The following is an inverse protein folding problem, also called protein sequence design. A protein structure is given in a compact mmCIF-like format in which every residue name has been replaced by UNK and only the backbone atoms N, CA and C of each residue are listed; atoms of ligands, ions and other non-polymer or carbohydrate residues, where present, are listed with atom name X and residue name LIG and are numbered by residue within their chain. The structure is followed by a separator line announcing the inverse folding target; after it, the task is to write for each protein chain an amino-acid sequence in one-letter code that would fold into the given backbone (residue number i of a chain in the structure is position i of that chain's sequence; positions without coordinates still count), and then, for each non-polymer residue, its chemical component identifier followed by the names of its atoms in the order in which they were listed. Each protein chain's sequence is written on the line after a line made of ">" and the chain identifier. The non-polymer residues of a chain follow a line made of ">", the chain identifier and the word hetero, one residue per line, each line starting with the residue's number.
data_IF_104329827315
#
_entry.id   IF_104329827315
#
_cell.length_a   1.000
_cell.length_b   1.000
_cell.length_c   1.000
_cell.angle_alpha   90.00
_cell.angle_beta   90.00
_cell.angle_gamma   90.00
#
_symmetry.space_group_name_H-M   'P 1'
#
loop_
_entity.id
_entity.type
_entity.pdbx_description
1 polymer ?
2 water ?
#
# COMPACT_ATOMS: atom_id res chain seq x y z
N UNK A 14 27.83 -22.86 1.13
CA UNK A 14 26.74 -22.11 1.86
C UNK A 14 25.50 -21.95 1.01
N UNK A 15 25.64 -21.40 -0.19
CA UNK A 15 24.46 -21.20 -1.02
C UNK A 15 23.93 -22.55 -1.46
N UNK A 16 24.81 -23.54 -1.61
CA UNK A 16 24.36 -24.88 -1.98
C UNK A 16 23.44 -25.43 -0.90
N UNK A 17 23.94 -25.52 0.33
CA UNK A 17 23.13 -26.04 1.42
C UNK A 17 21.93 -25.12 1.76
N UNK A 18 22.11 -23.81 1.70
CA UNK A 18 20.99 -22.91 2.02
C UNK A 18 19.85 -23.12 1.03
N UNK A 19 20.17 -23.15 -0.26
CA UNK A 19 19.17 -23.37 -1.36
C UNK A 19 18.46 -24.72 -1.25
N UNK A 21 18.09 -26.28 1.64
CA UNK A 21 17.19 -26.05 2.78
C UNK A 21 15.93 -25.22 2.39
N UNK A 22 16.11 -24.19 1.57
CA UNK A 22 15.01 -23.27 1.16
C UNK A 22 14.12 -23.77 -0.01
N UNK A 23 14.45 -24.92 -0.59
CA UNK A 23 13.66 -25.53 -1.68
C UNK A 23 13.17 -26.90 -1.30
N UNK A 24 12.12 -27.31 -1.97
CA UNK A 24 11.54 -28.58 -1.73
C UNK A 24 11.31 -29.16 -3.09
N UNK A 25 11.36 -30.47 -3.12
CA UNK A 25 10.98 -31.23 -4.26
C UNK A 25 9.48 -31.45 -4.07
N UNK A 26 8.68 -30.86 -4.98
CA UNK A 26 7.24 -31.06 -5.01
C UNK A 26 6.93 -32.45 -5.50
N UNK A 27 7.65 -32.89 -6.53
CA UNK A 27 7.58 -34.19 -7.09
C UNK A 27 8.78 -34.42 -7.96
N UNK A 28 8.86 -35.56 -8.57
CA UNK A 28 10.00 -35.94 -9.41
C UNK A 28 10.20 -34.82 -10.47
N UNK A 29 11.38 -34.20 -10.47
CA UNK A 29 11.69 -33.17 -11.44
C UNK A 29 10.98 -31.86 -11.29
N UNK A 30 10.41 -31.58 -10.12
CA UNK A 30 9.68 -30.32 -9.91
C UNK A 30 9.96 -29.75 -8.52
N UNK A 31 10.49 -28.56 -8.44
CA UNK A 31 10.88 -27.92 -7.21
C UNK A 31 10.09 -26.65 -6.97
N UNK A 32 10.08 -26.22 -5.71
CA UNK A 32 9.41 -24.99 -5.28
C UNK A 32 10.30 -24.36 -4.21
N UNK A 33 10.17 -23.07 -4.08
CA UNK A 33 10.87 -22.28 -3.07
C UNK A 33 9.99 -22.10 -1.86
N UNK A 34 10.50 -22.37 -0.63
CA UNK A 34 9.75 -22.13 0.59
C UNK A 34 9.69 -20.60 0.86
N UNK A 35 8.49 -20.05 1.06
CA UNK A 35 8.34 -18.64 1.27
C UNK A 35 7.46 -18.38 2.46
N UNK A 36 7.46 -17.11 2.92
CA UNK A 36 6.92 -16.74 4.22
C UNK A 36 6.07 -15.52 4.21
N UNK A 37 5.04 -15.56 5.04
CA UNK A 37 4.10 -14.47 5.24
C UNK A 37 4.53 -13.67 6.47
N UNK A 38 3.93 -12.50 6.64
CA UNK A 38 4.13 -11.68 7.87
C UNK A 38 3.66 -12.45 9.11
N UNK A 39 2.60 -13.24 8.96
CA UNK A 39 2.10 -14.05 10.08
C UNK A 39 3.08 -15.11 10.53
N UNK A 40 4.00 -15.53 9.68
CA UNK A 40 4.99 -16.51 10.01
C UNK A 40 6.14 -16.01 10.85
N UNK A 41 6.31 -14.72 10.92
CA UNK A 41 7.48 -14.13 11.58
C UNK A 41 7.12 -13.23 12.74
N UNK A 42 8.14 -12.92 13.53
CA UNK A 42 8.03 -11.94 14.62
C UNK A 42 9.44 -11.31 14.81
N UNK A 43 9.42 -10.11 15.37
CA UNK A 43 10.62 -9.31 15.65
C UNK A 43 11.04 -9.59 17.10
N UNK A 44 12.36 -9.56 17.29
CA UNK A 44 13.00 -9.96 18.51
C UNK A 44 13.84 -8.85 19.15
N UNK A 45 13.73 -8.77 20.48
CA UNK A 45 14.54 -7.84 21.26
C UNK A 45 15.75 -8.59 21.79
N UNK A 46 16.90 -8.17 21.32
CA UNK A 46 18.19 -8.68 21.80
C UNK A 46 19.04 -7.56 22.43
N UNK A 47 18.60 -6.29 22.32
CA UNK A 47 19.35 -5.09 22.70
C UNK A 47 18.85 -4.41 23.92
N UNK A 48 19.60 -3.41 24.40
CA UNK A 48 19.13 -2.57 25.49
C UNK A 48 17.91 -1.81 24.94
N UNK A 49 16.86 -1.75 25.73
CA UNK A 49 15.65 -1.08 25.30
C UNK A 49 15.86 0.44 25.23
N UNK A 50 15.17 1.07 24.28
CA UNK A 50 15.16 2.52 24.11
C UNK A 50 13.79 3.01 24.51
N UNK A 51 13.65 4.32 24.53
CA UNK A 51 12.39 4.99 24.86
C UNK A 51 11.64 5.27 23.59
N UNK A 52 10.35 4.96 23.56
CA UNK A 52 9.55 5.22 22.38
C UNK A 52 9.52 6.70 22.02
N UNK A 53 9.72 7.59 22.98
CA UNK A 53 9.74 9.03 22.68
C UNK A 53 10.96 9.43 21.83
N UNK A 54 12.00 8.59 21.81
CA UNK A 54 13.20 8.82 21.03
C UNK A 54 13.17 8.20 19.65
N UNK A 55 12.08 7.53 19.29
CA UNK A 55 12.03 6.85 18.00
C UNK A 55 11.54 7.82 16.92
N UNK A 56 12.28 7.91 15.83
CA UNK A 56 11.97 8.73 14.66
C UNK A 56 11.24 7.87 13.63
N UNK A 57 9.99 8.21 13.36
CA UNK A 57 9.12 7.54 12.38
C UNK A 57 8.96 8.35 11.11
N UNK A 58 9.74 9.40 10.93
CA UNK A 58 9.59 10.29 9.75
C UNK A 58 10.01 9.52 8.50
N UNK A 59 9.33 9.82 7.41
CA UNK A 59 9.51 9.17 6.11
C UNK A 59 9.94 10.23 5.10
N UNK A 60 11.21 10.16 4.68
CA UNK A 60 11.79 11.08 3.72
C UNK A 60 11.86 10.45 2.35
N UNK A 61 10.97 10.86 1.46
CA UNK A 61 10.91 10.34 0.10
C UNK A 61 10.89 11.49 -0.90
N UNK A 62 11.81 11.47 -1.86
CA UNK A 62 11.92 12.53 -2.87
C UNK A 62 12.05 13.86 -2.09
N UNK A 63 11.24 14.89 -2.38
CA UNK A 63 11.33 16.16 -1.71
C UNK A 63 10.46 16.28 -0.49
N UNK A 64 9.83 15.18 -0.08
CA UNK A 64 8.83 15.18 0.99
C UNK A 64 9.32 14.54 2.30
N UNK A 65 8.81 15.05 3.41
CA UNK A 65 9.06 14.46 4.70
C UNK A 65 7.71 14.28 5.37
N UNK A 66 7.28 13.04 5.56
CA UNK A 66 6.02 12.78 6.24
C UNK A 66 6.29 12.40 7.67
N UNK A 67 5.44 12.84 8.58
CA UNK A 67 5.57 12.47 10.00
C UNK A 67 5.46 10.98 10.25
N UNK A 68 4.64 10.29 9.43
CA UNK A 68 4.39 8.89 9.52
C UNK A 68 4.72 8.21 8.20
N UNK A 69 5.24 6.97 8.26
CA UNK A 69 5.60 6.20 7.04
C UNK A 69 4.38 5.43 6.51
N UNK A 70 3.27 6.16 6.33
CA UNK A 70 2.00 5.59 5.95
C UNK A 70 1.35 6.33 4.80
N UNK A 72 -2.50 5.89 2.54
CA UNK A 72 -3.71 5.11 2.48
C UNK A 72 -3.74 4.34 1.17
N UNK A 73 -4.40 3.17 1.20
CA UNK A 73 -4.67 2.45 -0.05
C UNK A 73 -5.67 3.29 -0.87
N UNK A 74 -5.37 3.50 -2.18
CA UNK A 74 -6.25 4.34 -2.99
C UNK A 74 -7.50 3.66 -3.51
N UNK A 75 -8.43 3.40 -2.61
CA UNK A 75 -9.74 2.93 -2.95
C UNK A 75 -10.70 3.98 -2.44
N UNK A 76 -11.78 4.13 -3.19
CA UNK A 76 -12.86 5.04 -2.81
C UNK A 76 -13.57 4.73 -1.50
N UNK A 77 -13.48 3.47 -1.04
CA UNK A 77 -14.03 3.08 0.26
C UNK A 77 -13.39 3.92 1.37
N UNK A 78 -12.18 4.36 1.17
CA UNK A 78 -11.52 5.31 2.08
C UNK A 78 -11.51 6.73 1.55
N UNK A 79 -11.02 6.84 0.32
CA UNK A 79 -10.51 8.10 -0.20
C UNK A 79 -11.44 9.05 -0.89
N UNK A 80 -12.31 9.63 -0.08
CA UNK A 80 -13.05 10.84 -0.49
C UNK A 80 -12.03 11.97 -0.42
N UNK A 81 -12.33 13.12 -1.05
CA UNK A 81 -11.40 14.24 -0.89
C UNK A 81 -11.11 14.62 0.58
N UNK A 82 -12.14 14.59 1.40
CA UNK A 82 -12.10 14.84 2.86
C UNK A 82 -11.08 13.93 3.52
N UNK A 83 -11.21 12.64 3.22
CA UNK A 83 -10.34 11.66 3.84
C UNK A 83 -8.86 11.88 3.47
N UNK A 84 -8.60 12.06 2.17
CA UNK A 84 -7.29 12.27 1.62
C UNK A 84 -6.60 13.46 2.27
N UNK A 85 -7.34 14.55 2.41
CA UNK A 85 -6.83 15.74 3.08
C UNK A 85 -6.50 15.42 4.55
N UNK A 86 -7.41 14.73 5.24
CA UNK A 86 -7.18 14.38 6.63
C UNK A 86 -6.00 13.44 6.79
N UNK A 88 -3.24 13.54 5.06
CA UNK A 88 -2.15 14.47 5.03
C UNK A 88 -2.04 15.30 6.30
N UNK A 89 -3.17 15.81 6.78
CA UNK A 89 -3.19 16.57 8.05
C UNK A 89 -2.66 15.76 9.24
N UNK A 90 -2.98 14.47 9.24
CA UNK A 90 -2.54 13.54 10.28
C UNK A 90 -1.12 13.00 10.17
N UNK A 91 -0.37 13.42 9.15
CA UNK A 91 1.04 13.10 9.02
C UNK A 91 1.41 12.08 8.01
N UNK A 92 0.46 11.51 7.29
CA UNK A 92 0.74 10.52 6.28
C UNK A 92 0.58 11.08 4.88
N UNK A 93 0.57 10.21 3.89
CA UNK A 93 0.40 10.59 2.49
C UNK A 93 -0.98 10.11 2.02
N UNK A 94 -1.85 11.07 1.70
CA UNK A 94 -3.15 10.75 1.14
C UNK A 94 -3.03 10.41 -0.34
N UNK A 95 -3.72 9.35 -0.76
CA UNK A 95 -3.68 8.84 -2.13
C UNK A 95 -5.08 8.65 -2.68
N UNK A 96 -5.28 9.20 -3.86
CA UNK A 96 -6.56 9.25 -4.58
C UNK A 96 -6.60 8.22 -5.69
N UNK A 97 -7.73 7.57 -5.90
CA UNK A 97 -7.91 6.70 -7.06
C UNK A 97 -8.49 7.57 -8.19
N UNK A 98 -7.70 7.83 -9.23
CA UNK A 98 -8.15 8.60 -10.37
C UNK A 98 -9.23 7.89 -11.17
N UNK A 99 -9.18 6.56 -11.17
CA UNK A 99 -10.05 5.75 -12.01
C UNK A 99 -11.22 5.07 -11.31
N UNK A 100 -11.53 5.43 -10.07
CA UNK A 100 -12.72 4.90 -9.43
C UNK A 100 -13.91 5.79 -9.68
N UNK A 101 -14.68 6.00 -8.61
CA UNK A 101 -15.93 6.75 -8.67
C UNK A 101 -15.82 8.27 -8.81
N UNK A 102 -14.65 8.86 -8.49
CA UNK A 102 -14.48 10.32 -8.46
C UNK A 102 -14.88 11.05 -9.73
N UNK A 103 -14.43 10.58 -10.88
CA UNK A 103 -14.81 11.18 -12.15
C UNK A 103 -16.06 10.59 -12.80
N UNK A 104 -16.66 9.56 -12.22
CA UNK A 104 -17.76 8.82 -12.85
C UNK A 104 -19.14 9.16 -12.34
N UNK A 105 -19.24 9.73 -11.14
CA UNK A 105 -20.51 10.05 -10.51
C UNK A 105 -20.46 11.39 -9.82
N UNK A 106 -21.33 12.31 -10.24
CA UNK A 106 -21.47 13.65 -9.64
C UNK A 106 -21.62 13.63 -8.14
N UNK A 107 -22.43 12.70 -7.64
CA UNK A 107 -22.68 12.56 -6.23
C UNK A 107 -21.95 11.34 -5.78
N UNK A 108 -20.74 11.59 -5.27
CA UNK A 108 -19.88 10.51 -4.81
C UNK A 108 -20.45 9.78 -3.60
N UNK A 109 -21.05 10.49 -2.64
CA UNK A 109 -21.64 9.81 -1.45
C UNK A 109 -22.79 8.88 -1.83
N UNK A 110 -23.60 9.31 -2.79
CA UNK A 110 -24.71 8.51 -3.32
C UNK A 110 -24.18 7.21 -3.93
N UNK A 111 -23.11 7.29 -4.72
CA UNK A 111 -22.50 6.08 -5.33
C UNK A 111 -22.02 5.11 -4.27
N UNK A 112 -21.28 5.62 -3.27
CA UNK A 112 -20.82 4.80 -2.17
C UNK A 112 -22.00 4.15 -1.43
N UNK A 113 -23.05 4.93 -1.18
CA UNK A 113 -24.26 4.44 -0.50
C UNK A 113 -24.90 3.23 -1.20
N UNK A 114 -24.93 3.26 -2.53
CA UNK A 114 -25.43 2.13 -3.33
C UNK A 114 -24.64 0.82 -3.13
N UNK A 115 -23.30 0.90 -2.98
CA UNK A 115 -22.48 -0.29 -2.74
C UNK A 115 -22.84 -0.89 -1.36
N UNK A 116 -22.99 -0.01 -0.38
CA UNK A 116 -23.32 -0.37 1.01
C UNK A 116 -24.69 -1.04 1.05
N UNK A 117 -25.68 -0.38 0.48
CA UNK A 117 -27.06 -0.90 0.36
C UNK A 117 -27.07 -2.30 -0.28
N UNK A 118 -26.36 -2.44 -1.41
CA UNK A 118 -26.26 -3.70 -2.13
C UNK A 118 -25.66 -4.82 -1.27
N UNK A 119 -24.63 -4.49 -0.50
CA UNK A 119 -23.96 -5.43 0.39
C UNK A 119 -24.86 -5.90 1.53
N UNK A 120 -25.55 -4.94 2.16
CA UNK A 120 -26.45 -5.27 3.29
C UNK A 120 -27.69 -6.00 2.77
N UNK A 121 -28.31 -5.51 1.70
CA UNK A 121 -29.50 -6.14 1.12
C UNK A 121 -29.25 -7.47 0.38
N UNK A 122 -28.14 -7.59 -0.37
CA UNK A 122 -27.87 -8.79 -1.21
C UNK A 122 -26.48 -9.44 -1.19
N UNK A 123 -25.77 -9.28 -0.07
CA UNK A 123 -24.43 -9.87 0.14
C UNK A 123 -23.34 -9.39 -0.85
N UNK A 124 -22.23 -10.13 -0.91
CA UNK A 124 -21.06 -9.77 -1.73
C UNK A 124 -21.37 -9.85 -3.25
N UNK A 125 -22.38 -10.64 -3.64
CA UNK A 125 -22.86 -10.78 -5.04
C UNK A 125 -23.46 -9.49 -5.60
N UNK A 126 -24.39 -8.92 -4.84
CA UNK A 126 -25.03 -7.65 -5.21
C UNK A 126 -24.00 -6.52 -5.13
N UNK A 127 -23.12 -6.58 -4.13
CA UNK A 127 -22.06 -5.56 -3.97
C UNK A 127 -21.16 -5.57 -5.20
N UNK A 128 -20.65 -6.75 -5.57
CA UNK A 128 -19.84 -6.92 -6.79
C UNK A 128 -20.55 -6.37 -8.02
N UNK A 129 -21.81 -6.77 -8.20
CA UNK A 129 -22.58 -6.32 -9.36
C UNK A 129 -22.73 -4.81 -9.40
N UNK A 130 -22.99 -4.22 -8.23
CA UNK A 130 -23.18 -2.77 -8.09
C UNK A 130 -21.87 -2.02 -8.36
N UNK A 131 -20.77 -2.51 -7.80
CA UNK A 131 -19.44 -1.95 -8.08
C UNK A 131 -19.10 -2.02 -9.57
N UNK A 132 -19.37 -3.18 -10.21
CA UNK A 132 -19.15 -3.36 -11.64
C UNK A 132 -19.88 -2.28 -12.46
N UNK A 133 -21.16 -2.09 -12.17
CA UNK A 133 -21.98 -1.08 -12.86
C UNK A 133 -21.52 0.37 -12.65
N UNK A 134 -21.25 0.74 -11.40
CA UNK A 134 -20.78 2.10 -11.07
C UNK A 134 -19.44 2.44 -11.74
N UNK A 135 -18.53 1.48 -11.76
CA UNK A 135 -17.23 1.69 -12.42
C UNK A 135 -17.30 1.69 -13.95
N UNK A 136 -18.36 1.09 -14.50
CA UNK A 136 -18.60 1.06 -15.96
C UNK A 136 -19.07 2.42 -16.51
N UNK A 137 -19.56 3.33 -15.66
CA UNK A 137 -19.95 4.70 -16.07
C UNK A 137 -18.72 5.47 -16.58
N UNK A 138 -18.86 6.29 -17.64
CA UNK A 138 -17.71 7.00 -18.21
C UNK A 138 -17.00 7.98 -17.28
N UNK A 139 -15.69 8.11 -17.45
CA UNK A 139 -14.86 8.98 -16.65
C UNK A 139 -14.90 10.40 -17.22
N UNK A 140 -15.35 11.34 -16.41
CA UNK A 140 -15.43 12.76 -16.76
C UNK A 140 -14.16 13.36 -16.18
N UNK A 141 -13.19 13.70 -17.03
CA UNK A 141 -11.91 14.24 -16.55
C UNK A 141 -12.05 15.61 -15.85
N UNK A 142 -13.03 16.42 -16.24
CA UNK A 142 -13.27 17.71 -15.59
C UNK A 142 -13.79 17.52 -14.15
N UNK A 143 -14.69 16.54 -13.92
CA UNK A 143 -15.21 16.21 -12.59
C UNK A 143 -14.05 15.68 -11.74
N UNK A 144 -13.26 14.78 -12.30
CA UNK A 144 -12.07 14.25 -11.59
C UNK A 144 -11.12 15.39 -11.18
N UNK A 145 -10.85 16.29 -12.12
CA UNK A 145 -9.97 17.44 -11.89
C UNK A 145 -10.49 18.39 -10.80
N UNK A 146 -11.80 18.57 -10.76
CA UNK A 146 -12.43 19.37 -9.73
C UNK A 146 -12.20 18.82 -8.34
N UNK A 147 -12.31 17.49 -8.21
CA UNK A 147 -12.12 16.84 -6.91
C UNK A 147 -10.67 16.86 -6.51
N UNK A 148 -9.77 16.63 -7.46
CA UNK A 148 -8.33 16.73 -7.20
C UNK A 148 -7.97 18.17 -6.72
N UNK A 149 -8.58 19.19 -7.33
CA UNK A 149 -8.37 20.60 -6.94
C UNK A 149 -8.77 20.85 -5.49
N UNK A 150 -9.81 20.18 -4.98
CA UNK A 150 -10.17 20.32 -3.58
C UNK A 150 -9.02 19.87 -2.70
N UNK A 151 -8.39 18.74 -3.06
CA UNK A 151 -7.27 18.23 -2.29
C UNK A 151 -6.09 19.22 -2.42
N UNK A 152 -5.76 19.58 -3.65
CA UNK A 152 -4.67 20.51 -3.91
C UNK A 152 -4.81 21.83 -3.10
N UNK A 153 -6.00 22.43 -3.12
CA UNK A 153 -6.26 23.68 -2.40
C UNK A 153 -6.14 23.61 -0.89
N UNK A 154 -6.13 22.40 -0.34
CA UNK A 154 -5.95 22.23 1.11
C UNK A 154 -4.54 22.51 1.55
N UNK A 155 -3.60 22.40 0.62
CA UNK A 155 -2.19 22.53 0.94
C UNK A 155 -1.53 21.19 1.24
N UNK A 156 -2.30 20.09 1.31
CA UNK A 156 -1.70 18.78 1.54
C UNK A 156 -1.05 18.27 0.25
N UNK A 157 -0.12 17.34 0.39
CA UNK A 157 0.56 16.76 -0.76
C UNK A 157 -0.47 15.90 -1.53
N UNK A 158 -0.53 16.08 -2.85
CA UNK A 158 -1.50 15.43 -3.72
C UNK A 158 -0.84 14.20 -4.37
N UNK A 159 -1.26 13.00 -4.01
CA UNK A 159 -0.79 11.76 -4.65
C UNK A 159 -1.97 11.12 -5.36
N UNK A 160 -1.80 10.76 -6.62
CA UNK A 160 -2.90 10.21 -7.40
C UNK A 160 -2.45 8.92 -8.04
N UNK A 161 -3.29 7.91 -7.81
CA UNK A 161 -3.10 6.60 -8.40
C UNK A 161 -3.81 6.45 -9.74
N UNK A 162 -3.11 5.87 -10.69
CA UNK A 162 -3.61 5.48 -12.00
C UNK A 162 -3.23 3.99 -12.19
N UNK A 163 -4.02 3.29 -13.03
CA UNK A 163 -3.78 1.90 -13.32
C UNK A 163 -2.65 1.82 -14.34
N UNK A 164 -1.91 0.68 -14.35
CA UNK A 164 -0.91 0.49 -15.40
C UNK A 164 -1.55 0.59 -16.82
N UNK A 165 -2.74 -0.01 -16.96
CA UNK A 165 -3.52 -0.01 -18.19
C UNK A 165 -3.73 1.38 -18.79
N UNK A 166 -4.13 2.37 -17.97
CA UNK A 166 -4.45 3.74 -18.46
C UNK A 166 -3.50 4.88 -18.08
N UNK A 167 -2.29 4.56 -17.63
CA UNK A 167 -1.37 5.60 -17.15
C UNK A 167 -1.01 6.67 -18.20
N UNK A 168 -0.76 6.27 -19.44
CA UNK A 168 -0.41 7.27 -20.48
C UNK A 168 -1.54 8.28 -20.76
N UNK A 169 -2.80 7.81 -20.70
CA UNK A 169 -3.97 8.69 -20.93
C UNK A 169 -4.26 9.58 -19.71
N UNK A 170 -4.34 8.96 -18.53
CA UNK A 170 -4.77 9.64 -17.29
C UNK A 170 -3.70 10.42 -16.53
N UNK A 171 -2.46 9.95 -16.53
CA UNK A 171 -1.39 10.64 -15.75
C UNK A 171 -1.25 12.14 -16.06
N UNK A 172 -1.22 12.53 -17.33
CA UNK A 172 -1.11 13.97 -17.63
C UNK A 172 -2.30 14.83 -17.16
N UNK A 173 -3.49 14.23 -17.15
CA UNK A 173 -4.70 14.91 -16.67
C UNK A 173 -4.56 15.18 -15.17
N UNK A 174 -4.14 14.15 -14.41
CA UNK A 174 -4.08 14.30 -12.93
C UNK A 174 -2.91 15.17 -12.47
N UNK A 175 -1.83 15.18 -13.24
CA UNK A 175 -0.67 16.03 -12.97
C UNK A 175 -1.08 17.49 -13.21
N UNK A 176 -1.76 17.75 -14.33
CA UNK A 176 -2.32 19.07 -14.63
C UNK A 176 -3.27 19.53 -13.52
N UNK A 177 -4.08 18.61 -12.98
CA UNK A 177 -5.02 18.93 -11.90
C UNK A 177 -4.35 19.21 -10.55
N UNK A 178 -3.08 18.85 -10.39
CA UNK A 178 -2.33 19.15 -9.16
C UNK A 178 -1.54 18.04 -8.53
N UNK A 179 -1.52 16.84 -9.12
CA UNK A 179 -0.78 15.76 -8.51
C UNK A 179 0.69 16.11 -8.31
N UNK A 180 1.16 15.91 -7.09
CA UNK A 180 2.60 16.06 -6.74
C UNK A 180 3.36 14.77 -6.91
N UNK A 181 2.66 13.64 -6.77
CA UNK A 181 3.25 12.30 -6.88
C UNK A 181 2.27 11.45 -7.68
N UNK A 182 2.79 10.64 -8.61
CA UNK A 182 1.97 9.76 -9.39
C UNK A 182 2.22 8.35 -8.85
N UNK A 183 1.16 7.62 -8.55
CA UNK A 183 1.22 6.22 -8.10
C UNK A 183 0.64 5.40 -9.24
N UNK A 184 1.43 4.52 -9.83
CA UNK A 184 0.97 3.60 -10.89
C UNK A 184 0.81 2.28 -10.15
N UNK A 185 -0.42 1.89 -9.85
CA UNK A 185 -0.67 0.70 -9.02
C UNK A 185 -1.72 -0.23 -9.58
N UNK A 186 -1.30 -1.49 -9.74
CA UNK A 186 -2.16 -2.64 -10.00
C UNK A 186 -1.85 -3.68 -8.90
N UNK A 187 -2.60 -4.78 -8.84
CA UNK A 187 -2.20 -5.83 -7.86
C UNK A 187 -0.81 -6.41 -8.22
N UNK A 188 -0.46 -6.41 -9.51
CA UNK A 188 0.84 -6.86 -9.98
C UNK A 188 1.19 -6.04 -11.21
N UNK A 189 2.40 -5.50 -11.28
CA UNK A 189 2.89 -4.68 -12.42
C UNK A 189 4.27 -5.21 -12.82
N UNK A 190 4.65 -5.06 -14.10
CA UNK A 190 6.03 -5.30 -14.56
C UNK A 190 6.49 -4.02 -15.30
N UNK A 191 7.81 -3.79 -15.36
CA UNK A 191 8.41 -2.62 -16.07
C UNK A 191 8.15 -2.68 -17.56
N UNK A 192 8.30 -3.90 -18.11
CA UNK A 192 8.02 -4.23 -19.52
C UNK A 192 6.79 -5.18 -19.62
N UNK A 193 5.87 -4.85 -20.51
CA UNK A 193 4.66 -5.65 -20.80
C UNK A 193 4.61 -5.90 -22.30
N UNK A 194 4.24 -7.12 -22.69
CA UNK A 194 4.14 -7.53 -24.10
C UNK A 194 2.64 -7.65 -24.43
N UNK A 195 2.16 -6.89 -25.42
CA UNK A 195 0.72 -6.82 -25.82
C UNK A 195 0.39 -7.42 -27.20
N UNK A 196 -0.91 -7.38 -27.52
CA UNK A 196 -1.57 -7.84 -28.80
C UNK A 196 -3.01 -8.31 -28.51
N UNK A 202 10.14 2.91 -23.00
CA UNK A 202 8.79 2.40 -22.66
C UNK A 202 8.29 3.07 -21.34
N UNK A 203 8.12 2.29 -20.26
CA UNK A 203 7.78 2.88 -18.94
C UNK A 203 8.96 3.76 -18.42
N UNK A 204 10.21 3.38 -18.74
CA UNK A 204 11.38 4.22 -18.41
C UNK A 204 11.30 5.58 -19.08
N UNK A 205 11.02 5.59 -20.38
CA UNK A 205 10.91 6.86 -21.11
C UNK A 205 9.76 7.70 -20.56
N UNK A 206 8.63 7.04 -20.29
CA UNK A 206 7.45 7.71 -19.75
C UNK A 206 7.73 8.32 -18.38
N UNK A 207 8.21 7.51 -17.45
CA UNK A 207 8.56 8.00 -16.11
C UNK A 207 9.60 9.13 -16.20
N UNK A 208 10.63 8.93 -17.03
CA UNK A 208 11.66 9.95 -17.28
C UNK A 208 11.13 11.28 -17.83
N UNK A 209 10.03 11.22 -18.57
CA UNK A 209 9.41 12.42 -19.14
C UNK A 209 8.62 13.23 -18.13
N UNK A 210 8.21 12.62 -17.02
CA UNK A 210 7.39 13.36 -16.07
C UNK A 210 8.23 14.26 -15.20
N UNK A 211 7.61 15.31 -14.71
CA UNK A 211 8.22 16.24 -13.75
C UNK A 211 7.79 15.96 -12.32
N UNK A 212 7.12 14.82 -12.08
CA UNK A 212 6.73 14.41 -10.75
C UNK A 212 7.36 13.06 -10.45
N UNK A 213 7.66 12.77 -9.17
CA UNK A 213 8.13 11.45 -8.78
C UNK A 213 7.02 10.41 -8.94
N UNK A 214 7.44 9.17 -9.21
CA UNK A 214 6.53 8.09 -9.45
C UNK A 214 6.76 6.92 -8.49
N UNK A 215 5.67 6.40 -7.93
CA UNK A 215 5.69 5.17 -7.10
C UNK A 215 4.97 4.13 -7.95
N UNK A 216 5.55 2.94 -8.10
CA UNK A 216 4.95 1.91 -8.98
C UNK A 216 4.86 0.56 -8.30
N UNK A 217 3.77 -0.17 -8.55
CA UNK A 217 3.65 -1.53 -8.04
C UNK A 217 2.32 -2.16 -8.44
N UNK A 218 1.97 -3.35 -7.97
CA UNK A 218 2.75 -4.20 -7.12
C UNK A 218 3.84 -5.00 -7.80
N UNK A 219 4.98 -5.08 -7.13
CA UNK A 219 6.13 -5.87 -7.58
C UNK A 219 6.53 -6.75 -6.43
N UNK A 220 6.63 -8.07 -6.67
CA UNK A 220 6.94 -9.01 -5.57
C UNK A 220 8.20 -9.81 -5.69
N UNK A 221 8.96 -9.61 -6.76
CA UNK A 221 10.13 -10.41 -7.01
C UNK A 221 11.31 -9.48 -7.25
N UNK A 222 12.49 -10.03 -6.99
CA UNK A 222 13.74 -9.31 -7.15
C UNK A 222 13.97 -8.71 -8.54
N UNK A 223 13.81 -9.54 -9.55
CA UNK A 223 14.15 -9.12 -10.92
C UNK A 223 13.21 -8.05 -11.45
N UNK A 224 11.92 -8.24 -11.25
CA UNK A 224 10.93 -7.25 -11.65
C UNK A 224 11.16 -5.94 -10.90
N UNK A 225 11.50 -6.02 -9.61
CA UNK A 225 11.80 -4.85 -8.83
C UNK A 225 12.98 -4.07 -9.34
N UNK A 226 14.07 -4.78 -9.64
CA UNK A 226 15.25 -4.15 -10.15
C UNK A 226 14.95 -3.44 -11.48
N UNK A 227 14.23 -4.11 -12.37
CA UNK A 227 13.85 -3.48 -13.65
C UNK A 227 12.94 -2.26 -13.44
N UNK A 230 15.00 0.72 -12.34
CA UNK A 230 15.68 1.29 -13.48
C UNK A 230 14.84 2.19 -14.38
N UNK A 231 13.54 2.16 -14.19
CA UNK A 231 12.64 3.10 -14.89
C UNK A 231 12.73 4.53 -14.32
N UNK A 232 13.29 4.71 -13.12
CA UNK A 232 13.31 6.03 -12.45
C UNK A 232 12.31 6.19 -11.36
N UNK A 233 11.50 5.16 -11.09
CA UNK A 233 10.55 5.22 -10.00
C UNK A 233 11.27 5.54 -8.69
N UNK A 234 10.67 6.34 -7.82
CA UNK A 234 11.26 6.70 -6.51
C UNK A 234 10.81 5.72 -5.42
N UNK A 235 9.72 4.97 -5.67
CA UNK A 235 9.20 3.99 -4.75
C UNK A 235 8.60 2.85 -5.50
N UNK A 236 8.65 1.66 -4.88
CA UNK A 236 8.06 0.40 -5.37
C UNK A 236 7.08 -0.12 -4.34
N UNK A 237 5.85 -0.37 -4.75
CA UNK A 237 4.86 -0.98 -3.90
C UNK A 237 5.00 -2.50 -4.04
N UNK A 238 5.16 -3.17 -2.90
CA UNK A 238 5.31 -4.63 -2.84
C UNK A 238 4.00 -5.19 -2.32
N UNK A 239 3.41 -6.11 -3.06
CA UNK A 239 2.17 -6.70 -2.71
C UNK A 239 1.06 -6.15 -3.53
N UNK A 240 -0.10 -6.79 -3.41
CA UNK A 240 -1.30 -6.46 -4.21
C UNK A 240 -2.48 -5.93 -3.46
N UNK A 241 -2.26 -5.42 -2.24
CA UNK A 241 -3.37 -4.99 -1.43
C UNK A 241 -4.25 -6.17 -1.10
N UNK A 242 -5.52 -5.90 -0.87
CA UNK A 242 -6.53 -6.92 -0.62
C UNK A 242 -7.06 -7.42 -1.95
N UNK A 243 -7.10 -8.74 -2.15
CA UNK A 243 -7.63 -9.30 -3.40
C UNK A 243 -7.87 -10.81 -3.16
N UNK A 244 -8.51 -11.44 -4.11
CA UNK A 244 -8.80 -12.87 -4.10
C UNK A 244 -7.91 -13.64 -5.09
N UNK A 245 -6.72 -13.12 -5.38
CA UNK A 245 -5.78 -13.78 -6.30
C UNK A 245 -5.46 -15.20 -5.88
N UNK A 246 -5.42 -15.50 -4.57
CA UNK A 246 -5.12 -16.89 -4.13
C UNK A 246 -6.16 -17.89 -4.64
N UNK A 247 -7.42 -17.53 -4.60
CA UNK A 247 -8.50 -18.37 -5.04
C UNK A 247 -8.70 -18.33 -6.55
N UNK A 248 -8.51 -17.13 -7.15
CA UNK A 248 -8.89 -16.94 -8.57
C UNK A 248 -7.78 -17.23 -9.57
N UNK A 249 -6.56 -16.93 -9.14
CA UNK A 249 -5.34 -17.10 -9.99
C UNK A 249 -4.32 -18.09 -9.47
N UNK A 250 -4.46 -18.57 -8.24
CA UNK A 250 -3.47 -19.49 -7.64
C UNK A 250 -2.18 -18.80 -7.32
N UNK A 252 -0.41 -16.17 -4.55
CA UNK A 252 -0.57 -15.66 -3.19
C UNK A 252 0.77 -15.07 -2.86
N UNK A 253 0.80 -13.78 -2.51
CA UNK A 253 2.07 -13.18 -2.21
C UNK A 253 2.43 -13.57 -0.74
N UNK A 254 3.67 -13.95 -0.58
CA UNK A 254 4.29 -14.28 0.71
C UNK A 254 4.98 -12.98 1.03
N UNK A 256 6.50 -11.47 3.63
CA UNK A 256 7.83 -11.38 4.26
C UNK A 256 8.94 -11.62 3.24
N UNK A 257 8.79 -12.67 2.44
CA UNK A 257 9.74 -13.01 1.42
C UNK A 257 9.76 -11.91 0.35
N UNK A 258 8.61 -11.45 -0.09
CA UNK A 258 8.50 -10.43 -1.16
C UNK A 258 9.19 -9.11 -0.77
N UNK A 259 8.92 -8.62 0.43
CA UNK A 259 9.59 -7.40 0.93
C UNK A 259 11.08 -7.63 0.99
N UNK A 260 11.52 -8.76 1.54
CA UNK A 260 12.95 -9.02 1.66
C UNK A 260 13.64 -9.13 0.28
N UNK A 261 13.01 -9.82 -0.66
CA UNK A 261 13.56 -9.93 -2.00
C UNK A 261 13.66 -8.57 -2.68
N UNK A 262 12.63 -7.74 -2.59
CA UNK A 262 12.61 -6.39 -3.19
C UNK A 262 13.63 -5.49 -2.47
N UNK A 263 13.81 -5.69 -1.17
CA UNK A 263 14.90 -5.00 -0.44
C UNK A 263 16.29 -5.35 -0.92
N UNK A 264 16.51 -6.61 -1.30
CA UNK A 264 17.75 -7.01 -1.89
C UNK A 264 17.99 -6.32 -3.23
N UNK A 265 16.93 -6.20 -4.02
CA UNK A 265 16.98 -5.42 -5.29
C UNK A 265 17.32 -3.98 -5.00
N UNK A 266 16.70 -3.39 -3.98
CA UNK A 266 16.99 -1.98 -3.57
C UNK A 266 18.45 -1.80 -3.21
N UNK A 267 19.01 -2.75 -2.46
CA UNK A 267 20.43 -2.72 -2.06
C UNK A 267 21.30 -2.78 -3.29
N UNK A 268 20.97 -3.67 -4.21
CA UNK A 268 21.79 -3.81 -5.40
C UNK A 268 21.68 -2.63 -6.36
N UNK A 269 20.49 -2.03 -6.44
CA UNK A 269 20.23 -0.86 -7.22
C UNK A 269 20.96 0.36 -6.65
N UNK A 270 21.00 0.46 -5.32
CA UNK A 270 21.76 1.50 -4.63
C UNK A 270 23.22 1.38 -5.04
N UNK A 271 23.75 0.16 -5.06
CA UNK A 271 25.15 -0.03 -5.47
C UNK A 271 25.37 0.32 -6.93
N UNK A 272 24.50 -0.16 -7.81
CA UNK A 272 24.69 0.06 -9.21
C UNK A 272 24.65 1.55 -9.65
N UNK A 273 23.88 2.34 -8.96
CA UNK A 273 23.69 3.74 -9.23
C UNK A 273 24.61 4.64 -8.41
N UNK A 274 25.31 4.06 -7.45
CA UNK A 274 26.11 4.83 -6.52
C UNK A 274 25.36 5.63 -5.49
N UNK A 275 24.15 5.24 -5.13
CA UNK A 275 23.43 5.95 -4.10
C UNK A 275 21.99 6.26 -4.29
N UNK A 276 21.36 5.91 -5.41
CA UNK A 276 19.92 6.23 -5.56
C UNK A 276 19.15 5.24 -4.70
N UNK A 277 18.40 5.77 -3.78
CA UNK A 277 17.58 5.00 -2.82
C UNK A 277 16.11 4.97 -3.23
N UNK A 278 15.65 3.79 -3.65
CA UNK A 278 14.26 3.58 -4.02
C UNK A 278 13.53 3.03 -2.80
N UNK A 279 12.44 3.68 -2.43
CA UNK A 279 11.65 3.25 -1.29
C UNK A 279 10.82 2.00 -1.55
N UNK A 280 10.69 1.17 -0.53
CA UNK A 280 9.85 -0.04 -0.55
C UNK A 280 8.63 0.21 0.32
N UNK A 281 7.44 0.14 -0.30
CA UNK A 281 6.19 0.44 0.39
C UNK A 281 5.34 -0.82 0.34
N UNK A 282 5.06 -1.43 1.50
CA UNK A 282 4.27 -2.68 1.58
C UNK A 282 2.78 -2.47 1.55
N UNK A 283 2.11 -3.14 0.63
CA UNK A 283 0.66 -3.16 0.55
C UNK A 283 0.12 -4.58 0.40
N UNK A 284 -0.35 -5.13 1.50
CA UNK A 284 -0.83 -6.51 1.50
C UNK A 284 -0.48 -7.15 2.85
N UNK A 285 -1.47 -7.88 3.38
CA UNK A 285 -1.31 -8.60 4.66
C UNK A 285 -1.12 -7.66 5.86
N UNK A 286 -1.65 -6.40 5.78
CA UNK A 286 -1.44 -5.42 6.85
C UNK A 286 -2.76 -5.05 7.52
N UNK A 287 -3.02 -5.69 8.66
CA UNK A 287 -4.25 -5.46 9.39
C UNK A 287 -4.07 -4.73 10.71
N UNK A 288 -2.85 -4.74 11.25
CA UNK A 288 -2.60 -4.15 12.56
C UNK A 288 -1.20 -3.60 12.65
N UNK A 289 -0.89 -2.93 13.75
CA UNK A 289 0.41 -2.32 13.93
C UNK A 289 1.55 -3.32 13.97
N UNK A 290 1.30 -4.53 14.45
CA UNK A 290 2.32 -5.58 14.43
C UNK A 290 2.69 -5.93 13.01
N UNK A 291 1.71 -6.00 12.09
CA UNK A 291 1.99 -6.28 10.69
C UNK A 291 2.87 -5.18 10.10
N UNK A 292 2.62 -3.91 10.45
CA UNK A 292 3.43 -2.82 10.01
C UNK A 292 4.86 -2.98 10.48
N UNK A 293 5.04 -3.25 11.77
CA UNK A 293 6.38 -3.50 12.34
C UNK A 293 7.13 -4.58 11.55
N UNK A 294 6.43 -5.68 11.27
CA UNK A 294 7.04 -6.79 10.57
C UNK A 294 7.41 -6.40 9.16
N UNK A 295 6.57 -5.64 8.47
CA UNK A 295 6.89 -5.17 7.13
C UNK A 295 8.14 -4.32 7.09
N UNK A 296 8.29 -3.39 8.04
CA UNK A 296 9.50 -2.57 8.14
C UNK A 296 10.72 -3.46 8.41
N UNK A 297 10.59 -4.41 9.35
CA UNK A 297 11.67 -5.34 9.67
C UNK A 297 12.14 -6.08 8.45
N UNK A 298 11.26 -6.45 7.54
CA UNK A 298 11.62 -7.20 6.35
C UNK A 298 12.31 -6.35 5.30
N UNK A 299 12.29 -5.02 5.44
CA UNK A 299 12.91 -4.11 4.51
C UNK A 299 12.10 -2.96 4.02
N UNK A 300 10.83 -2.84 4.37
CA UNK A 300 9.97 -1.78 3.91
C UNK A 300 10.36 -0.46 4.59
N UNK A 301 10.29 0.62 3.81
CA UNK A 301 10.49 1.99 4.29
C UNK A 301 9.18 2.59 4.76
N UNK A 302 8.05 2.08 4.26
CA UNK A 302 6.75 2.60 4.57
C UNK A 302 5.74 1.52 4.24
N UNK A 303 4.51 1.79 4.63
CA UNK A 303 3.40 0.86 4.46
C UNK A 303 2.13 1.56 3.97
N UNK A 304 1.36 0.84 3.16
CA UNK A 304 0.03 1.25 2.78
C UNK A 304 -0.92 0.67 3.85
N UNK A 305 -1.79 1.53 4.39
CA UNK A 305 -2.87 1.13 5.26
C UNK A 305 -4.18 1.23 4.50
N UNK A 306 -4.91 0.11 4.40
CA UNK A 306 -6.15 -0.03 3.71
C UNK A 306 -7.31 -0.27 4.64
N UNK A 307 -7.72 -1.54 4.77
CA UNK A 307 -8.87 -1.88 5.59
C UNK A 307 -8.83 -1.39 7.03
N UNK A 308 -7.64 -1.32 7.72
CA UNK A 308 -7.70 -0.74 9.09
C UNK A 308 -8.21 0.68 9.15
N UNK A 309 -8.04 1.44 8.09
CA UNK A 309 -8.53 2.83 8.09
C UNK A 309 -10.01 3.00 7.78
N UNK A 310 -10.69 1.92 7.37
CA UNK A 310 -12.10 1.94 7.06
C UNK A 310 -12.97 2.26 8.27
N UNK A 311 -12.45 2.04 9.48
CA UNK A 311 -13.15 2.40 10.73
C UNK A 311 -13.17 3.90 11.04
N UNK A 312 -12.32 4.66 10.36
CA UNK A 312 -12.20 6.11 10.60
C UNK A 312 -13.50 6.81 10.27
N UNK A 313 -13.86 7.78 11.12
CA UNK A 313 -15.05 8.59 10.91
C UNK A 313 -15.03 9.24 9.51
N UNK A 314 -13.85 9.63 9.08
CA UNK A 314 -13.67 10.28 7.76
C UNK A 314 -13.67 9.36 6.55
N UNK A 315 -13.63 8.05 6.75
CA UNK A 315 -13.57 7.11 5.61
C UNK A 315 -14.86 7.20 4.83
N UNK A 316 -14.75 7.32 3.52
CA UNK A 316 -15.91 7.50 2.64
C UNK A 316 -16.92 6.35 2.73
N UNK A 317 -16.43 5.15 2.95
CA UNK A 317 -17.23 3.96 2.96
C UNK A 317 -17.80 3.57 4.29
N UNK A 318 -17.70 4.40 5.32
CA UNK A 318 -18.49 4.19 6.57
C UNK A 318 -18.25 2.85 7.27
N UNK A 319 -17.05 2.35 7.26
CA UNK A 319 -16.78 1.04 7.84
C UNK A 319 -16.55 -0.09 6.84
N UNK A 320 -17.01 0.08 5.61
CA UNK A 320 -16.83 -0.90 4.55
C UNK A 320 -15.54 -0.63 3.77
N UNK A 321 -14.94 -1.69 3.25
CA UNK A 321 -13.75 -1.60 2.44
C UNK A 321 -13.87 -2.47 1.19
N UNK A 322 -13.22 -2.04 0.12
CA UNK A 322 -13.05 -2.85 -1.08
C UNK A 322 -11.91 -2.30 -1.87
N UNK A 323 -11.16 -3.16 -2.56
CA UNK A 323 -10.13 -2.75 -3.46
C UNK A 323 -10.77 -2.41 -4.82
N UNK A 324 -10.09 -1.65 -5.66
CA UNK A 324 -10.60 -1.33 -7.00
C UNK A 324 -10.88 -2.57 -7.86
N UNK A 325 -10.13 -3.63 -7.65
CA UNK A 325 -10.26 -4.84 -8.44
C UNK A 325 -11.58 -5.58 -8.15
N UNK A 326 -12.30 -5.20 -7.08
CA UNK A 326 -13.66 -5.72 -6.81
C UNK A 326 -14.62 -5.29 -7.86
N UNK A 327 -14.31 -4.22 -8.59
CA UNK A 327 -15.20 -3.68 -9.62
C UNK A 327 -14.90 -4.12 -11.08
N UNK A 328 -13.89 -4.97 -11.30
CA UNK A 328 -13.59 -5.42 -12.65
C UNK A 328 -14.86 -6.02 -13.28
N UNK A 329 -15.20 -5.64 -14.54
CA UNK A 329 -16.44 -6.14 -15.17
C UNK A 329 -16.51 -7.63 -15.56
N UNK A 330 -15.38 -8.28 -15.82
CA UNK A 330 -15.36 -9.71 -16.24
C UNK A 330 -14.72 -10.67 -15.27
N UNK A 331 -13.77 -10.16 -14.48
CA UNK A 331 -13.04 -10.97 -13.58
C UNK A 331 -12.71 -10.19 -12.31
N UNK A 332 -13.74 -9.93 -11.50
CA UNK A 332 -13.49 -9.22 -10.24
C UNK A 332 -12.60 -10.07 -9.31
N UNK A 333 -11.66 -9.44 -8.63
CA UNK A 333 -10.70 -10.12 -7.75
C UNK A 333 -10.65 -9.48 -6.38
N UNK A 334 -11.77 -8.97 -5.95
CA UNK A 334 -11.83 -8.40 -4.63
C UNK A 334 -13.21 -8.45 -4.12
N UNK A 335 -13.31 -8.33 -2.80
CA UNK A 335 -14.59 -8.30 -2.17
C UNK A 335 -14.76 -7.09 -1.24
N UNK A 336 -16.03 -6.72 -1.04
CA UNK A 336 -16.43 -5.75 -0.03
C UNK A 336 -16.38 -6.45 1.33
N UNK A 337 -15.65 -5.88 2.27
CA UNK A 337 -15.61 -6.36 3.66
C UNK A 337 -16.22 -5.26 4.54
N UNK A 338 -16.70 -5.63 5.72
CA UNK A 338 -17.24 -4.68 6.70
C UNK A 338 -16.35 -4.76 7.95
N UNK A 339 -16.13 -3.62 8.60
CA UNK A 339 -15.26 -3.56 9.79
C UNK A 339 -15.94 -4.20 10.99
N UNK A 340 -15.11 -4.68 11.93
CA UNK A 340 -15.59 -5.35 13.16
C UNK A 340 -15.53 -4.43 14.38
N UNK A 345 -19.38 3.94 17.84
CA UNK A 345 -19.05 5.34 17.49
C UNK A 345 -17.65 5.35 16.86
N UNK A 346 -17.58 5.81 15.61
CA UNK A 346 -16.32 5.68 14.85
C UNK A 346 -15.19 6.48 15.44
N UNK A 347 -13.99 5.88 15.51
CA UNK A 347 -12.87 6.70 15.93
C UNK A 347 -12.49 7.64 14.79
N UNK A 348 -11.88 8.76 15.13
CA UNK A 348 -11.28 9.62 14.10
C UNK A 348 -10.05 8.97 13.48
N UNK A 349 -9.70 9.43 12.28
CA UNK A 349 -8.44 8.97 11.66
C UNK A 349 -7.27 9.34 12.57
N UNK A 350 -7.33 10.50 13.22
CA UNK A 350 -6.31 10.88 14.18
C UNK A 350 -6.14 9.81 15.26
N UNK A 351 -7.21 9.30 15.82
CA UNK A 351 -7.12 8.26 16.85
C UNK A 351 -6.55 6.97 16.29
N UNK A 352 -7.00 6.60 15.10
CA UNK A 352 -6.45 5.37 14.48
C UNK A 352 -4.92 5.48 14.28
N UNK A 353 -4.46 6.64 13.83
CA UNK A 353 -3.04 6.83 13.60
C UNK A 353 -2.16 7.22 14.79
N UNK A 354 -2.70 8.00 15.71
CA UNK A 354 -1.95 8.57 16.83
C UNK A 354 -2.47 8.21 18.20
N UNK A 355 -3.59 7.50 18.29
CA UNK A 355 -4.17 7.26 19.60
C UNK A 355 -4.82 8.47 20.27
N UNK A 356 -5.13 8.39 21.59
CA UNK A 356 -4.92 7.23 22.45
C UNK A 356 -5.78 6.04 22.03
N UNK A 357 -5.19 4.86 22.08
CA UNK A 357 -5.87 3.64 21.73
C UNK A 357 -6.71 3.19 22.92
N UNK A 358 -7.94 2.79 22.65
CA UNK A 358 -8.82 2.14 23.63
C UNK A 358 -9.04 0.63 23.26
N UNK A 360 -6.85 -2.90 22.46
CA UNK A 360 -5.49 -3.51 22.51
C UNK A 360 -5.06 -4.41 21.34
N UNK A 361 -5.88 -4.47 20.31
CA UNK A 361 -5.62 -5.40 19.19
C UNK A 361 -4.81 -4.81 18.06
N UNK A 362 -4.14 -3.67 18.30
CA UNK A 362 -3.27 -3.11 17.33
C UNK A 362 -3.91 -2.44 16.13
N UNK A 363 -5.16 -2.05 16.23
CA UNK A 363 -5.86 -1.39 15.10
C UNK A 363 -6.09 0.11 15.32
N UNK A 364 -5.56 0.66 16.41
CA UNK A 364 -5.54 2.10 16.69
C UNK A 364 -4.16 2.45 17.22
N UNK A 365 -3.85 3.74 17.18
CA UNK A 365 -2.51 4.25 17.54
C UNK A 365 -1.39 3.48 16.82
N UNK A 366 -1.47 3.43 15.49
CA UNK A 366 -0.45 2.80 14.68
C UNK A 366 0.91 3.39 14.94
N UNK A 367 0.98 4.70 15.09
CA UNK A 367 2.23 5.37 15.40
C UNK A 367 2.84 4.83 16.70
N UNK A 368 2.02 4.73 17.72
CA UNK A 368 2.42 4.29 19.06
C UNK A 368 2.95 2.86 19.05
N UNK A 369 2.24 1.98 18.35
CA UNK A 369 2.69 0.61 18.23
C UNK A 369 4.01 0.49 17.51
N UNK A 370 4.17 1.22 16.41
CA UNK A 370 5.43 1.22 15.65
C UNK A 370 6.58 1.71 16.52
N UNK A 371 6.39 2.84 17.22
CA UNK A 371 7.46 3.40 18.03
C UNK A 371 7.80 2.50 19.21
N UNK A 372 6.79 1.90 19.84
CA UNK A 372 7.03 1.04 20.99
C UNK A 372 7.76 -0.22 20.58
N UNK A 373 7.40 -0.80 19.43
CA UNK A 373 8.06 -1.98 18.94
C UNK A 373 9.56 -1.68 18.68
N UNK A 374 9.85 -0.63 17.93
CA UNK A 374 11.23 -0.25 17.64
C UNK A 374 12.03 -0.05 18.94
N UNK A 375 11.45 0.70 19.87
CA UNK A 375 12.07 1.02 21.15
C UNK A 375 12.33 -0.24 21.96
N UNK A 376 11.35 -1.14 22.02
CA UNK A 376 11.53 -2.40 22.76
C UNK A 376 12.68 -3.23 22.15
N UNK A 377 12.84 -3.14 20.83
CA UNK A 377 13.89 -3.88 20.14
C UNK A 377 15.26 -3.20 20.11
N UNK A 378 15.34 -1.98 20.63
CA UNK A 378 16.56 -1.20 20.74
C UNK A 378 16.88 -0.30 19.58
N UNK A 379 15.89 0.08 18.78
CA UNK A 379 16.07 0.91 17.60
C UNK A 379 15.34 2.22 17.74
N UNK A 380 15.88 3.26 17.10
CA UNK A 380 15.27 4.59 17.11
C UNK A 380 15.00 5.14 15.71
N UNK A 381 15.23 4.36 14.65
CA UNK A 381 14.76 4.79 13.33
C UNK A 381 14.37 3.58 12.49
N UNK A 382 13.54 3.86 11.49
CA UNK A 382 12.99 2.84 10.63
C UNK A 382 14.00 2.10 9.76
N UNK A 383 14.96 2.80 9.16
CA UNK A 383 15.96 2.14 8.31
C UNK A 383 16.78 1.14 9.07
N UNK A 384 17.26 1.54 10.26
CA UNK A 384 18.09 0.65 11.09
C UNK A 384 17.32 -0.62 11.48
N UNK A 385 16.02 -0.46 11.72
CA UNK A 385 15.13 -1.56 12.16
C UNK A 385 15.01 -2.68 11.12
N UNK A 386 15.35 -2.39 9.87
CA UNK A 386 15.38 -3.44 8.83
C UNK A 386 16.41 -4.53 9.10
N UNK A 387 17.29 -4.36 10.07
CA UNK A 387 18.25 -5.39 10.44
C UNK A 387 17.86 -6.09 11.76
N UNK A 388 16.70 -5.80 12.33
CA UNK A 388 16.30 -6.44 13.58
C UNK A 388 16.29 -7.97 13.46
N UNK A 389 16.61 -8.68 14.52
CA UNK A 389 16.54 -10.13 14.53
C UNK A 389 15.08 -10.59 14.35
N UNK A 390 14.89 -11.70 13.62
CA UNK A 390 13.61 -12.28 13.35
C UNK A 390 13.52 -13.72 13.82
N UNK A 391 12.30 -14.09 14.24
CA UNK A 391 11.92 -15.45 14.50
C UNK A 391 10.87 -15.90 13.48
N UNK A 392 10.91 -17.18 13.15
CA UNK A 392 9.93 -17.81 12.29
C UNK A 392 9.28 -18.86 13.27
N UNK A 393 7.99 -18.71 13.50
CA UNK A 393 7.15 -19.50 14.42
C UNK A 393 6.23 -20.35 13.58
#
# INVERSE_FOLDING_TARGET
>A
XGSDKIHHHHHHENLYFQGXRDHVEIGIGREARRTYSLDDISVVSSRRTRSSKDVDTTWHIDAYKFDLPFXNHPSDALASPEFVIEXGKQGGLGVINAEGLWGRHADLDEAIAKVIAAYEEGDQAAATRTLQELHAAPLDTELLSERIAQVRDSGEIVAVRVSPQNVREIAPIVIKAGADLLVIQGTLISAEHVNTGGEALNLKEFIGSLDVPVIAGGVNDYTTALHXXRTGAVGIIVGGGENTNSLALGXEVSXATAIADVAAARRDYLDETGGRYVHIIADGSIENSGDVVKAIACGADAVVLGSPLARAEEAAGKGYFWPAVAAHPRFPRGVVTESVDLDEAAPSLEQILHGPSTXPWGVENFEGGLKRALAKCGYTDLKSFQKVSLHVN
#
